data_IF_967968327439
#
_entry.id   IF_967968327439
#
_cell.length_a   1.000
_cell.length_b   1.000
_cell.length_c   1.000
_cell.angle_alpha   90.00
_cell.angle_beta   90.00
_cell.angle_gamma   90.00
#
_symmetry.space_group_name_H-M   'P 1'
#
loop_
_entity.id
_entity.type
_entity.pdbx_description
1 polymer ?
#
# COMPACT_ATOMS: atom_id res chain seq x y z
N UNK A 1 -14.26 22.54 47.73
CA UNK A 1 -13.82 20.86 47.13
C UNK A 1 -12.91 21.35 46.15
N UNK A 2 -11.50 20.66 46.94
CA UNK A 2 -10.35 20.36 46.44
C UNK A 2 -10.10 19.30 45.27
N UNK A 3 -10.39 19.66 44.04
CA UNK A 3 -9.82 18.89 42.65
C UNK A 3 -8.63 18.08 42.95
N UNK A 4 -8.78 16.95 42.69
CA UNK A 4 -7.35 16.35 42.96
C UNK A 4 -6.47 17.24 42.00
N UNK A 5 -5.64 17.33 41.93
CA UNK A 5 -4.57 17.55 40.97
C UNK A 5 -3.64 16.27 40.20
N UNK A 6 -3.21 16.82 38.60
CA UNK A 6 -3.16 15.88 38.39
C UNK A 6 -1.74 15.18 38.97
N UNK A 7 -1.29 14.06 38.78
CA UNK A 7 -0.03 13.42 39.38
C UNK A 7 1.19 13.83 38.18
N UNK A 8 1.83 14.90 38.76
CA UNK A 8 3.64 15.49 38.03
C UNK A 8 4.68 14.64 38.83
N UNK A 9 4.30 13.12 39.28
CA UNK A 9 5.41 12.84 39.30
C UNK A 9 6.28 12.15 37.81
N UNK A 10 7.93 12.80 37.79
CA UNK A 10 8.87 13.05 36.60
C UNK A 10 8.59 11.60 36.21
N UNK A 11 8.12 11.38 35.20
CA UNK A 11 8.09 10.13 34.20
C UNK A 11 9.45 9.97 33.91
N UNK A 12 9.80 8.42 34.07
CA UNK A 12 11.16 7.55 33.84
C UNK A 12 11.64 8.26 32.31
N UNK A 13 13.17 8.81 32.98
CA UNK A 13 13.38 8.83 31.49
C UNK A 13 13.66 8.04 30.70
N UNK A 14 13.90 6.66 31.18
CA UNK A 14 14.32 5.49 31.03
C UNK A 14 13.23 5.11 29.77
N UNK A 15 11.99 5.23 30.14
CA UNK A 15 10.80 5.27 29.17
C UNK A 15 10.71 5.36 27.81
N UNK A 16 11.77 6.88 27.82
CA UNK A 16 11.63 7.77 26.30
C UNK A 16 12.85 6.93 25.77
N UNK A 17 13.98 6.33 26.20
CA UNK A 17 14.78 6.07 25.62
C UNK A 17 15.38 4.75 25.38
N UNK A 18 14.52 4.27 26.51
CA UNK A 18 14.63 2.63 25.56
C UNK A 18 13.37 1.90 26.15
N UNK A 19 12.46 2.40 25.45
CA UNK A 19 11.67 1.09 24.69
C UNK A 19 11.88 -0.05 24.96
N UNK A 20 11.92 -1.08 25.38
CA UNK A 20 12.24 -2.59 25.04
C UNK A 20 11.53 -3.01 23.98
N UNK A 21 12.20 -3.09 23.32
CA UNK A 21 11.22 -4.45 21.82
C UNK A 21 10.40 -5.90 22.81
N UNK A 22 10.81 -5.83 23.71
CA UNK A 22 10.53 -7.21 24.48
C UNK A 22 8.56 -7.32 25.22
N UNK A 23 8.28 -6.55 24.75
CA UNK A 23 7.51 -5.97 25.88
C UNK A 23 6.14 -5.18 25.23
N UNK A 24 5.16 -5.91 24.16
CA UNK A 24 4.67 -4.69 23.60
C UNK A 24 3.42 -4.27 23.89
N UNK A 25 3.01 -4.93 25.54
CA UNK A 25 2.03 -4.57 25.94
C UNK A 25 1.73 -3.14 26.66
N UNK A 26 3.58 -2.91 27.04
CA UNK A 26 3.30 -1.25 27.31
C UNK A 26 3.63 -0.28 26.12
N UNK A 27 3.66 -0.99 25.14
CA UNK A 27 3.90 -0.27 23.81
C UNK A 27 2.50 0.62 23.66
N UNK A 28 1.18 -0.46 23.47
CA UNK A 28 -0.10 0.26 23.34
C UNK A 28 -0.59 1.04 24.42
N UNK A 29 0.16 0.72 25.03
CA UNK A 29 -0.91 1.49 27.03
C UNK A 29 -0.18 2.72 26.72
N UNK A 30 1.23 2.83 26.12
CA UNK A 30 2.02 4.48 25.91
C UNK A 30 1.36 5.40 24.74
N UNK A 31 1.26 4.42 23.62
CA UNK A 31 0.92 5.12 22.84
C UNK A 31 -0.92 5.73 23.12
N UNK A 32 -1.76 4.85 23.63
CA UNK A 32 -2.93 5.14 24.19
C UNK A 32 -3.34 6.78 25.33
N UNK A 33 -1.86 6.31 26.11
CA UNK A 33 -1.74 7.98 27.02
C UNK A 33 -1.37 8.80 26.15
N UNK A 34 -0.78 8.48 25.12
CA UNK A 34 -0.33 10.38 24.31
C UNK A 34 -1.32 10.71 23.41
N UNK A 35 -2.68 10.44 23.38
CA UNK A 35 -3.85 10.60 22.77
C UNK A 35 -4.80 11.20 23.57
N UNK A 36 -4.52 10.78 24.58
CA UNK A 36 -5.21 11.70 25.59
C UNK A 36 -5.26 13.21 26.13
N UNK A 37 -4.14 13.80 25.68
CA UNK A 37 -3.43 15.08 26.38
C UNK A 37 -3.77 16.05 25.63
N UNK A 38 -4.33 16.13 24.45
CA UNK A 38 -4.47 16.29 22.81
C UNK A 38 -5.87 17.38 22.16
N UNK A 39 -6.94 16.89 23.60
CA UNK A 39 -8.48 17.47 23.12
C UNK A 39 -8.55 18.85 23.60
N UNK A 40 -7.83 20.11 23.39
CA UNK A 40 -8.31 21.28 23.86
C UNK A 40 -8.00 22.27 22.52
N UNK A 41 -8.89 22.77 21.78
CA UNK A 41 -8.47 23.68 20.74
C UNK A 41 -9.33 23.99 19.66
N UNK A 42 -10.52 23.78 19.41
CA UNK A 42 -11.56 25.03 18.33
C UNK A 42 -11.12 24.89 17.06
N UNK A 43 -12.00 24.79 16.07
CA UNK A 43 -12.67 25.01 14.82
C UNK A 43 -12.38 24.93 13.60
N UNK A 44 -13.70 24.27 12.98
CA UNK A 44 -13.94 24.74 11.19
C UNK A 44 -14.17 23.11 10.06
N UNK A 45 -14.91 23.08 10.28
CA UNK A 45 -15.51 22.23 8.90
C UNK A 45 -15.07 21.90 7.65
N UNK A 46 -14.66 20.86 7.30
CA UNK A 46 -14.64 20.86 5.85
C UNK A 46 -13.37 19.76 5.51
N UNK A 47 -13.34 18.64 6.25
CA UNK A 47 -12.34 17.11 6.20
C UNK A 47 -12.69 16.06 6.61
N UNK A 48 -14.16 15.43 6.21
CA UNK A 48 -14.57 14.40 6.38
C UNK A 48 -14.39 12.90 5.42
N UNK A 49 -13.90 12.91 4.80
CA UNK A 49 -13.32 12.20 3.78
C UNK A 49 -12.14 11.04 3.81
N UNK A 50 -11.16 11.80 3.85
CA UNK A 50 -9.35 11.20 4.22
C UNK A 50 -9.62 10.45 5.78
N UNK A 51 -10.00 10.81 6.54
CA UNK A 51 -9.58 10.60 7.68
C UNK A 51 -9.56 8.34 7.92
N UNK A 52 -10.41 7.43 7.05
CA UNK A 52 -10.42 6.07 7.11
C UNK A 52 -9.26 5.41 7.16
N UNK A 53 -8.31 6.03 6.20
CA UNK A 53 -7.50 4.99 6.07
C UNK A 53 -6.13 5.28 6.72
N UNK A 54 -6.23 6.03 7.87
CA UNK A 54 -5.12 5.72 9.08
C UNK A 54 -5.82 4.74 9.79
N UNK A 55 -7.03 4.43 10.75
CA UNK A 55 -7.93 3.74 11.36
C UNK A 55 -7.72 2.41 10.59
N UNK A 56 -7.79 2.11 9.82
CA UNK A 56 -7.38 0.89 9.01
C UNK A 56 -6.04 0.08 9.29
N UNK A 57 -4.98 0.71 9.10
CA UNK A 57 -3.31 0.66 9.55
C UNK A 57 -3.03 0.76 10.92
N UNK A 58 -3.81 0.78 11.69
CA UNK A 58 -3.78 0.99 13.15
C UNK A 58 -4.39 -0.22 13.83
N UNK A 59 -5.44 -0.38 12.94
CA UNK A 59 -6.39 -1.73 13.26
C UNK A 59 -5.34 -3.04 13.21
N UNK A 60 -4.81 -3.51 11.42
CA UNK A 60 -4.45 -4.09 11.35
C UNK A 60 -2.75 -4.43 12.01
N UNK A 61 -2.07 -3.46 12.57
CA UNK A 61 -1.15 -3.18 13.28
C UNK A 61 -1.33 -3.78 14.47
N UNK A 62 -2.48 -3.52 15.37
CA UNK A 62 -2.80 -4.44 16.20
C UNK A 62 -3.13 -5.94 16.30
N UNK A 63 -3.34 -6.14 15.21
CA UNK A 63 -3.99 -8.22 15.00
C UNK A 63 -2.40 -7.90 14.50
N UNK A 64 -1.35 -7.75 13.80
CA UNK A 64 0.24 -8.30 13.89
C UNK A 64 0.63 -8.61 15.10
N UNK A 65 0.38 -7.13 15.83
CA UNK A 65 1.27 -7.76 16.96
C UNK A 65 0.68 -8.31 18.29
N UNK A 66 -0.22 -9.54 17.61
CA UNK A 66 -0.79 -10.55 18.60
C UNK A 66 -0.31 -11.64 17.98
N UNK A 67 0.72 -12.19 17.19
CA UNK A 67 1.48 -13.27 16.89
C UNK A 67 2.36 -13.09 16.01
N UNK A 68 3.30 -14.12 17.04
CA UNK A 68 5.05 -13.21 16.54
C UNK A 68 5.21 -13.96 14.33
N UNK A 69 4.87 -14.82 14.56
CA UNK A 69 4.69 -15.14 12.96
C UNK A 69 4.17 -13.85 11.88
N UNK A 70 2.87 -13.50 12.39
CA UNK A 70 2.87 -12.54 11.82
C UNK A 70 3.48 -11.18 11.53
N UNK A 71 4.27 -11.01 12.74
CA UNK A 71 5.06 -10.06 13.20
C UNK A 71 6.43 -9.93 12.27
N UNK A 72 7.26 -11.18 12.17
CA UNK A 72 8.28 -11.29 11.28
C UNK A 72 7.86 -11.20 10.36
N UNK A 73 6.56 -11.80 9.35
CA UNK A 73 6.24 -11.26 8.07
C UNK A 73 5.90 -9.57 7.81
N UNK A 74 5.72 -8.88 9.11
CA UNK A 74 5.59 -7.53 8.44
C UNK A 74 6.70 -7.03 8.23
N UNK A 75 7.96 -7.38 9.46
CA UNK A 75 9.18 -7.16 9.32
C UNK A 75 9.90 -7.22 8.21
N UNK A 76 9.75 -8.40 7.57
CA UNK A 76 10.02 -8.80 5.78
C UNK A 76 9.74 -7.93 4.64
N UNK A 77 8.38 -8.23 5.40
CA UNK A 77 7.67 -6.77 4.11
C UNK A 77 8.44 -5.33 4.03
N UNK A 78 9.00 -5.13 5.37
CA UNK A 78 9.10 -3.58 5.54
C UNK A 78 10.77 -3.72 5.03
N UNK A 79 11.33 -4.81 5.52
CA UNK A 79 12.72 -4.55 4.87
C UNK A 79 12.68 -5.08 2.92
N UNK A 80 11.93 -5.51 2.41
CA UNK A 80 11.72 -5.77 0.98
C UNK A 80 11.40 -4.42 0.82
N UNK A 81 10.32 -3.92 0.94
CA UNK A 81 10.00 -2.14 0.81
C UNK A 81 10.66 -1.43 0.67
N UNK A 82 11.75 -1.03 1.69
CA UNK A 82 13.12 -0.42 1.92
C UNK A 82 14.02 -0.78 0.45
N UNK A 83 14.21 -1.92 0.46
CA UNK A 83 15.12 -2.32 -0.40
C UNK A 83 14.60 -1.87 -2.08
N UNK A 84 13.22 -2.02 -2.34
CA UNK A 84 12.54 -1.36 -3.18
C UNK A 84 12.52 0.03 -3.27
N UNK A 85 12.45 0.77 -2.42
CA UNK A 85 12.51 2.32 -2.35
C UNK A 85 13.82 2.41 -2.42
N UNK A 86 15.10 2.11 -1.90
CA UNK A 86 16.87 2.52 -2.22
C UNK A 86 16.75 1.81 -3.78
N UNK A 87 16.54 1.24 -4.13
CA UNK A 87 16.83 0.56 -5.51
C UNK A 87 15.96 1.70 -6.85
N UNK A 88 14.82 1.97 -6.05
CA UNK A 88 13.98 2.94 -7.04
C UNK A 88 14.30 4.43 -7.08
N UNK A 89 15.36 4.54 -5.86
CA UNK A 89 15.56 5.89 -5.26
C UNK A 89 16.73 6.66 -6.56
N UNK A 90 15.27 7.77 -7.09
CA UNK A 90 15.89 8.71 -8.38
C UNK A 90 15.26 8.33 -9.47
N UNK A 91 14.39 7.05 -9.22
CA UNK A 91 14.23 6.39 -10.44
C UNK A 91 13.21 7.54 -11.97
N UNK A 92 12.52 8.51 -11.12
CA UNK A 92 11.36 9.07 -11.33
C UNK A 92 11.82 10.37 -12.02
N UNK A 93 13.27 10.68 -11.42
CA UNK A 93 13.86 12.70 -11.65
C UNK A 93 15.32 12.62 -11.98
N UNK A 94 16.04 11.32 -11.46
CA UNK A 94 17.20 11.11 -12.23
C UNK A 94 17.36 10.58 -13.91
N UNK A 95 17.98 11.43 -14.58
CA UNK A 95 18.18 11.63 -16.09
C UNK A 95 19.73 11.42 -15.81
N UNK A 96 20.25 10.20 -16.15
CA UNK A 96 21.65 9.65 -16.30
C UNK A 96 22.10 10.57 -17.62
N UNK A 97 23.26 10.61 -17.92
CA UNK A 97 23.73 11.50 -18.64
C UNK A 97 23.62 10.06 -20.41
N UNK A 98 23.47 10.72 -21.17
CA UNK A 98 22.97 9.74 -22.48
C UNK A 98 22.25 9.15 -22.67
N UNK A 99 21.31 9.24 -21.39
CA UNK A 99 19.93 8.57 -21.60
C UNK A 99 18.96 9.63 -21.71
N UNK A 100 18.22 9.66 -22.66
CA UNK A 100 16.88 10.96 -22.88
C UNK A 100 16.19 10.67 -21.89
N UNK A 101 15.32 9.48 -21.37
CA UNK A 101 14.25 8.82 -20.75
C UNK A 101 14.69 8.89 -19.11
N UNK A 102 14.10 8.55 -18.36
CA UNK A 102 14.39 8.41 -17.21
C UNK A 102 13.85 6.47 -16.61
N UNK A 103 14.29 6.57 -15.51
CA UNK A 103 14.41 5.06 -15.54
C UNK A 103 12.94 4.63 -15.34
N UNK A 104 11.82 5.55 -14.54
CA UNK A 104 10.86 5.32 -14.98
C UNK A 104 10.03 5.40 -16.10
N UNK A 105 10.37 6.37 -16.67
CA UNK A 105 9.84 6.42 -18.25
C UNK A 105 10.26 5.20 -19.06
N UNK A 106 11.37 4.58 -18.70
CA UNK A 106 11.80 3.18 -19.76
C UNK A 106 11.25 1.79 -19.21
N UNK A 107 10.54 1.99 -18.12
CA UNK A 107 10.16 0.44 -17.16
C UNK A 107 8.54 0.76 -17.57
N UNK A 108 8.17 2.31 -17.66
CA UNK A 108 6.52 2.28 -18.13
C UNK A 108 6.41 2.00 -19.70
N UNK A 109 7.59 2.53 -20.46
CA UNK A 109 7.11 1.92 -21.92
C UNK A 109 7.59 0.67 -22.16
N UNK A 110 8.41 -0.10 -21.72
CA UNK A 110 8.64 -1.45 -21.74
C UNK A 110 7.22 -2.11 -20.99
N UNK A 111 6.56 -1.86 -20.06
CA UNK A 111 5.43 -2.65 -19.84
C UNK A 111 4.57 -2.09 -20.44
N UNK A 112 4.04 -0.89 -21.67
CA UNK A 112 2.85 -0.51 -22.40
C UNK A 112 3.27 -1.54 -23.85
N UNK A 113 4.41 -1.96 -24.00
CA UNK A 113 5.16 -2.46 -25.24
C UNK A 113 4.35 -4.43 -24.80
N UNK A 114 4.90 -4.87 -23.60
CA UNK A 114 4.63 -6.17 -23.38
C UNK A 114 2.76 -6.22 -23.29
N UNK A 115 1.95 -4.82 -22.95
CA UNK A 115 0.47 -5.25 -22.39
C UNK A 115 0.10 -5.13 -24.21
N UNK A 116 0.65 -4.26 -24.96
CA UNK A 116 0.11 -4.00 -26.43
C UNK A 116 0.41 -4.89 -27.29
N UNK A 117 1.64 -6.06 -27.17
CA UNK A 117 1.73 -7.64 -27.56
C UNK A 117 0.94 -8.70 -27.43
N UNK A 118 0.48 -8.65 -26.36
CA UNK A 118 -0.23 -9.56 -25.69
C UNK A 118 -1.76 -9.10 -26.12
N UNK A 119 -2.54 -7.37 -26.58
CA UNK A 119 -3.81 -7.41 -26.88
C UNK A 119 -3.79 -7.21 -28.67
N UNK A 120 -2.13 -7.32 -29.39
CA UNK A 120 -2.73 -7.81 -30.83
C UNK A 120 -2.49 -9.59 -30.62
N UNK A 121 -1.89 -10.25 -29.85
CA UNK A 121 -2.15 -11.65 -30.22
C UNK A 121 -3.24 -12.05 -29.51
N UNK A 122 -4.06 -11.13 -28.77
CA UNK A 122 -5.75 -12.12 -28.37
C UNK A 122 -6.51 -11.40 -29.57
N UNK A 123 -6.56 -10.04 -29.92
CA UNK A 123 -7.39 -9.56 -31.10
C UNK A 123 -7.05 -10.93 -32.25
N UNK A 124 -5.85 -11.16 -32.72
CA UNK A 124 -5.69 -11.93 -33.54
C UNK A 124 -6.39 -12.89 -33.72
N UNK A 125 -6.36 -13.98 -32.13
CA UNK A 125 -7.24 -14.86 -31.91
C UNK A 125 -8.78 -14.54 -31.89
N UNK A 126 -9.10 -13.82 -31.54
CA UNK A 126 -10.50 -13.22 -31.58
C UNK A 126 -10.73 -13.21 -33.24
N UNK A 127 -10.07 -12.54 -34.02
CA UNK A 127 -10.47 -12.47 -35.58
C UNK A 127 -10.83 -14.22 -35.88
N UNK A 128 -9.89 -14.81 -35.79
CA UNK A 128 -9.59 -16.25 -36.38
C UNK A 128 -10.72 -16.66 -35.85
N UNK A 129 -11.31 -16.76 -34.29
CA UNK A 129 -12.89 -17.36 -34.04
C UNK A 129 -13.88 -16.62 -35.09
N UNK A 130 -13.74 -15.15 -35.06
CA UNK A 130 -15.42 -14.56 -35.82
C UNK A 130 -14.89 -15.38 -37.16
N UNK A 131 -13.99 -15.40 -37.65
CA UNK A 131 -13.82 -15.56 -38.92
C UNK A 131 -14.19 -17.16 -39.43
N UNK A 132 -14.38 -17.69 -38.44
CA UNK A 132 -14.73 -19.10 -38.32
C UNK A 132 -16.45 -19.05 -37.85
N UNK A 133 -16.70 -18.90 -37.42
CA UNK A 133 -18.08 -18.31 -37.23
C UNK A 133 -18.93 -17.68 -37.93
N UNK A 134 -17.95 -16.99 -38.80
CA UNK A 134 -18.69 -16.15 -40.07
C UNK A 134 -18.60 -17.01 -41.34
N UNK A 135 -17.80 -18.11 -41.74
CA UNK A 135 -18.01 -19.35 -42.57
C UNK A 135 -19.15 -20.54 -41.83
N UNK A 136 -19.03 -20.43 -40.66
CA UNK A 136 -20.76 -21.44 -40.70
C UNK A 136 -21.48 -20.61 -40.46
N UNK A 137 -21.90 -19.90 -41.10
CA UNK A 137 -23.54 -19.04 -41.54
C UNK A 137 -23.94 -19.02 -42.76
N UNK A 138 -22.52 -19.31 -43.85
CA UNK A 138 -22.46 -19.52 -44.86
C UNK A 138 -22.70 -21.57 -45.85
N UNK A 139 -22.92 -21.92 -44.61
CA UNK A 139 -22.85 -23.53 -44.66
C UNK A 139 -23.95 -24.35 -44.40
N UNK A 140 -24.93 -23.29 -44.34
CA UNK A 140 -26.59 -23.94 -43.77
C UNK A 140 -27.47 -23.47 -44.37
N UNK A 141 -27.31 -23.35 -45.97
CA UNK A 141 -28.36 -23.32 -47.27
C UNK A 141 -28.54 -24.09 -47.67
N UNK A 142 -28.79 -25.68 -47.63
CA UNK A 142 -28.28 -26.52 -48.77
C UNK A 142 -28.43 -27.91 -47.96
N UNK A 143 -29.75 -28.32 -47.63
CA UNK A 143 -29.70 -29.17 -47.19
C UNK A 143 -31.22 -30.09 -46.68
N UNK A 144 -32.41 -29.96 -47.17
CA UNK A 144 -33.81 -30.04 -46.35
C UNK A 144 -34.88 -30.12 -47.08
N UNK A 145 -35.07 -31.35 -47.74
CA UNK A 145 -36.13 -31.87 -48.54
C UNK A 145 -37.17 -31.60 -49.18
#
# INVERSE_FOLDING_TARGET
MFGLLPDLTPRDSHSIWYTSSRNPITQAALLEAHEHNNHHGSSAQQQQQQQNSSSSRRAGHLLIERSALARLRADEHTMDRRRLHVQNFGSTWLKPPGVPKTLHQIREERREQEEHAEAMRREQLALELAEAEAGGADGDDGGGL
#
